data_IF_347527551665
#
_entry.id   IF_347527551665
#
_cell.length_a   1.000
_cell.length_b   1.000
_cell.length_c   1.000
_cell.angle_alpha   90.00
_cell.angle_beta   90.00
_cell.angle_gamma   90.00
#
_symmetry.space_group_name_H-M   'P 1'
#
loop_
_entity.id
_entity.type
_entity.pdbx_description
1 polymer ?
#
# COMPACT_ATOMS: atom_id res chain seq x y z
N UNK A 1 17.22 -12.18 0.90
CA UNK A 1 16.00 -12.20 1.99
C UNK A 1 14.73 -11.75 0.73
N UNK A 2 13.47 -12.70 1.09
CA UNK A 2 12.46 -12.75 0.19
C UNK A 2 11.86 -11.13 0.27
N UNK A 3 11.57 -10.44 -1.31
CA UNK A 3 11.45 -9.48 -0.93
C UNK A 3 10.32 -9.26 -2.39
N UNK A 4 9.36 -8.27 -1.89
CA UNK A 4 8.51 -7.67 -3.32
C UNK A 4 8.71 -6.70 -3.88
N UNK A 5 8.90 -6.31 -5.08
CA UNK A 5 9.22 -4.58 -5.93
C UNK A 5 8.30 -5.06 -6.75
N UNK A 6 7.46 -3.78 -6.98
CA UNK A 6 6.97 -3.31 -8.43
C UNK A 6 7.11 -1.85 -9.04
N UNK A 7 7.16 -1.91 -10.09
CA UNK A 7 7.68 -0.30 -11.01
C UNK A 7 6.27 -0.29 -11.69
N UNK A 8 5.79 0.82 -11.53
CA UNK A 8 4.47 1.05 -12.68
C UNK A 8 4.58 2.33 -12.45
N UNK A 9 4.00 3.00 -13.60
CA UNK A 9 3.42 4.59 -14.14
C UNK A 9 2.18 4.38 -14.24
N UNK A 10 1.36 5.51 -13.13
CA UNK A 10 0.01 5.98 -12.89
C UNK A 10 0.04 7.35 -13.80
N UNK A 11 -1.07 7.38 -14.59
CA UNK A 11 -1.12 8.76 -15.58
C UNK A 11 -2.04 9.66 -14.74
N UNK A 12 -1.32 10.56 -13.69
CA UNK A 12 -1.57 11.46 -12.33
C UNK A 12 -0.43 11.74 -11.94
N UNK A 13 -0.60 13.36 -11.74
CA UNK A 13 0.02 13.86 -10.64
C UNK A 13 0.88 13.16 -9.25
N UNK A 14 1.73 14.09 -8.77
CA UNK A 14 2.23 13.02 -7.44
C UNK A 14 1.50 12.95 -6.25
N UNK A 15 0.71 14.06 -6.32
CA UNK A 15 0.28 14.59 -4.95
C UNK A 15 -1.31 13.80 -5.30
N UNK A 16 -1.92 13.47 -5.89
CA UNK A 16 -2.71 12.68 -6.27
C UNK A 16 -2.99 11.26 -6.10
N UNK A 17 -1.67 10.62 -6.47
CA UNK A 17 -0.97 9.16 -6.48
C UNK A 17 -0.74 8.83 -4.61
N UNK A 18 0.08 9.91 -4.27
CA UNK A 18 0.30 10.20 -2.96
C UNK A 18 -0.87 10.40 -1.98
N UNK A 19 -2.31 11.02 -2.11
CA UNK A 19 -3.13 11.15 -1.56
C UNK A 19 -3.96 9.67 -1.28
N UNK A 20 -4.02 8.74 -2.16
CA UNK A 20 -4.55 7.45 -2.41
C UNK A 20 -3.82 6.76 -1.91
N UNK A 21 -2.16 6.64 -1.78
CA UNK A 21 -1.48 5.71 -0.75
C UNK A 21 -1.50 5.95 0.78
N UNK A 22 -1.96 7.12 0.78
CA UNK A 22 -1.22 7.72 2.24
C UNK A 22 -2.67 7.82 3.29
N UNK A 23 -3.51 8.49 1.94
CA UNK A 23 -4.73 8.94 3.40
C UNK A 23 -5.87 7.60 3.96
N UNK A 24 -6.16 7.56 4.50
CA UNK A 24 -7.12 6.26 4.70
C UNK A 24 -8.08 6.75 4.06
N UNK A 25 -8.62 7.26 3.71
CA UNK A 25 -9.33 7.44 2.53
C UNK A 25 -9.48 6.60 1.24
N UNK A 26 -8.39 6.88 0.77
CA UNK A 26 -7.51 6.68 -0.07
C UNK A 26 -6.99 5.27 -0.05
N UNK A 27 -6.62 4.80 0.98
CA UNK A 27 -6.21 3.25 1.23
C UNK A 27 -7.69 2.36 1.70
N UNK A 28 -8.87 2.96 1.93
CA UNK A 28 -9.71 2.38 1.83
C UNK A 28 -10.48 1.78 0.38
N UNK A 29 -10.08 2.64 -0.20
CA UNK A 29 -10.61 2.31 -2.09
C UNK A 29 -9.99 1.60 -2.86
N UNK A 30 -8.81 1.01 -2.17
CA UNK A 30 -8.15 -0.19 -2.93
C UNK A 30 -7.03 -1.42 -2.24
N UNK A 31 -7.15 -0.90 -1.04
CA UNK A 31 -6.41 -1.94 -0.06
C UNK A 31 -7.27 -1.93 0.89
N UNK A 32 -7.57 -1.14 1.70
CA UNK A 32 -8.12 -1.64 3.10
C UNK A 32 -9.43 -1.60 3.29
N UNK A 33 -10.10 -2.62 3.75
CA UNK A 33 -11.49 -2.64 4.36
C UNK A 33 -11.91 -1.12 5.23
N UNK A 34 -10.94 -0.69 6.01
CA UNK A 34 -11.04 0.38 7.09
C UNK A 34 -9.81 0.76 7.42
N UNK A 35 -9.24 2.13 7.93
CA UNK A 35 -7.94 2.70 8.26
C UNK A 35 -7.95 3.81 8.60
N UNK A 36 -7.20 4.22 9.32
CA UNK A 36 -7.31 5.24 10.14
C UNK A 36 -5.80 5.47 10.60
N UNK A 37 -5.88 6.76 10.83
CA UNK A 37 -4.12 7.16 10.35
C UNK A 37 -3.99 8.63 10.35
N UNK A 38 -2.56 9.04 9.99
CA UNK A 38 -2.42 9.88 9.51
C UNK A 38 -0.84 10.03 8.82
N UNK A 39 -0.75 10.75 7.73
CA UNK A 39 0.51 10.22 6.78
C UNK A 39 1.34 11.34 7.30
N UNK A 40 1.90 10.99 8.34
CA UNK A 40 3.14 12.09 9.72
C UNK A 40 4.05 11.00 10.06
N UNK A 41 5.26 11.36 10.00
CA UNK A 41 6.08 10.36 10.55
C UNK A 41 5.92 9.73 12.15
N UNK A 42 6.71 8.88 12.61
CA UNK A 42 6.66 7.89 13.62
C UNK A 42 5.05 8.33 14.65
N UNK A 43 3.54 8.50 13.11
CA UNK A 43 2.74 8.21 13.68
C UNK A 43 2.25 6.77 13.38
N UNK A 44 1.13 6.14 14.20
CA UNK A 44 0.62 4.80 13.90
C UNK A 44 -0.60 5.20 12.45
N UNK A 45 -0.64 3.57 11.90
CA UNK A 45 -1.65 3.63 10.71
C UNK A 45 -2.79 1.94 11.86
N UNK A 46 -3.53 2.29 12.03
CA UNK A 46 -4.83 0.85 12.17
C UNK A 46 -5.51 0.72 10.50
N UNK A 47 -5.07 -0.47 10.40
CA UNK A 47 -5.22 -1.13 8.76
C UNK A 47 -6.35 -2.16 9.57
N UNK A 48 -7.72 -2.39 8.74
CA UNK A 48 -8.36 -3.31 9.73
C UNK A 48 -8.70 -3.81 7.93
N UNK A 49 -8.99 -5.10 7.72
CA UNK A 49 -9.17 -6.17 6.71
C UNK A 49 -10.28 -6.66 7.24
N UNK A 50 -10.47 -7.28 8.79
CA UNK A 50 -11.72 -7.90 9.04
C UNK A 50 -11.55 -8.42 10.17
N UNK A 51 -12.53 -9.53 10.85
CA UNK A 51 -12.63 -9.54 11.95
C UNK A 51 -11.52 -10.93 12.09
N UNK A 52 -10.48 -10.56 12.86
CA UNK A 52 -9.31 -11.26 13.31
C UNK A 52 -7.82 -10.84 12.40
N UNK A 53 -7.87 -9.77 11.80
CA UNK A 53 -7.46 -8.31 10.66
C UNK A 53 -7.49 -7.66 11.36
N UNK A 54 -6.75 -7.23 12.44
CA UNK A 54 -6.51 -5.41 12.47
C UNK A 54 -5.65 -4.93 13.11
N UNK A 55 -4.56 -4.78 11.78
CA UNK A 55 -3.74 -4.77 12.11
C UNK A 55 -2.62 -3.40 12.05
N UNK A 56 -1.56 -3.04 12.71
CA UNK A 56 -0.97 -1.97 13.23
C UNK A 56 0.30 -1.42 12.28
N UNK A 57 0.77 -0.51 11.54
CA UNK A 57 2.16 0.13 11.12
C UNK A 57 2.40 1.51 11.61
N UNK A 58 3.72 1.70 12.04
CA UNK A 58 4.23 2.68 12.34
C UNK A 58 4.71 3.39 10.90
N UNK A 59 4.66 4.71 11.15
CA UNK A 59 5.13 5.63 9.76
C UNK A 59 6.74 5.79 10.06
N UNK A 60 7.45 5.29 9.50
CA UNK A 60 9.28 5.08 9.41
C UNK A 60 9.58 6.84 8.59
N UNK A 61 9.10 6.69 7.51
CA UNK A 61 9.78 8.43 6.56
C UNK A 61 8.33 8.50 6.03
N UNK A 62 7.83 9.90 5.99
CA UNK A 62 6.51 10.13 4.73
C UNK A 62 7.27 11.73 4.36
N UNK A 63 7.28 12.05 2.87
CA UNK A 63 7.62 12.64 2.34
C UNK A 63 6.12 12.95 1.77
N UNK A 64 5.66 14.39 1.54
CA UNK A 64 4.25 14.45 0.82
C UNK A 64 4.50 14.77 -0.79
N UNK A 65 3.82 13.94 -1.79
CA UNK A 65 3.84 13.96 -2.67
C UNK A 65 4.80 13.00 -3.27
N UNK A 66 6.47 12.52 -2.52
CA UNK A 66 7.40 11.71 -2.97
C UNK A 66 7.56 10.46 -2.07
N UNK A 67 7.05 9.90 -0.53
CA UNK A 67 7.28 8.91 -0.05
C UNK A 67 6.97 8.76 0.75
N UNK A 68 6.42 7.18 1.40
CA UNK A 68 6.02 7.05 2.54
C UNK A 68 6.39 5.91 2.69
N UNK A 69 6.56 5.53 3.78
CA UNK A 69 7.31 4.17 4.49
C UNK A 69 6.70 3.88 5.70
N UNK A 70 6.11 2.38 6.04
CA UNK A 70 5.67 1.86 7.19
C UNK A 70 6.54 0.86 7.45
N UNK A 71 6.52 0.32 8.80
CA UNK A 71 7.19 -0.65 9.35
C UNK A 71 5.66 -1.34 9.83
N UNK A 72 5.15 -2.80 10.15
CA UNK A 72 4.04 -3.45 10.63
C UNK A 72 4.50 -3.62 12.04
N UNK A 73 3.85 -3.48 13.16
CA UNK A 73 4.13 -3.64 14.04
C UNK A 73 3.47 -4.69 15.11
N UNK A 74 2.29 -4.56 14.01
CA UNK A 74 0.92 -5.90 14.99
C UNK A 74 0.08 -6.11 13.49
N UNK A 75 0.46 -7.52 12.81
CA UNK A 75 -0.31 -8.56 11.72
C UNK A 75 0.20 -9.71 11.63
N UNK A 76 0.05 -10.38 10.79
CA UNK A 76 0.39 -11.73 10.84
C UNK A 76 1.83 -12.21 11.01
N UNK A 77 2.03 -13.70 11.46
CA UNK A 77 3.50 -13.78 11.95
C UNK A 77 4.62 -13.30 10.90
N UNK A 78 4.61 -13.61 9.68
CA UNK A 78 5.55 -12.98 8.74
C UNK A 78 5.37 -11.48 8.03
N UNK A 79 4.63 -10.54 8.47
CA UNK A 79 4.37 -9.55 8.39
C UNK A 79 4.99 -8.61 9.28
N UNK A 80 4.70 -8.74 10.91
CA UNK A 80 5.34 -8.02 11.61
C UNK A 80 6.85 -7.51 11.95
N UNK A 81 7.16 -6.53 11.76
CA UNK A 81 8.57 -6.16 11.19
C UNK A 81 9.35 -6.27 9.61
N UNK A 82 8.10 -6.00 9.12
CA UNK A 82 8.29 -6.20 7.30
C UNK A 82 8.02 -4.84 7.39
N UNK A 83 8.46 -4.05 6.16
CA UNK A 83 8.35 -2.67 5.25
C UNK A 83 8.15 -2.85 4.35
N UNK A 84 7.00 -1.74 4.07
CA UNK A 84 5.87 -1.20 3.08
C UNK A 84 6.54 0.27 2.74
N UNK A 85 6.87 0.16 1.51
CA UNK A 85 7.13 1.24 0.88
C UNK A 85 7.00 2.01 -0.50
N UNK A 86 6.32 2.99 -0.79
CA UNK A 86 6.06 3.62 -1.67
C UNK A 86 6.99 4.36 -2.57
N UNK A 87 7.76 5.25 -3.06
CA UNK A 87 8.38 5.88 -3.78
C UNK A 87 8.19 6.30 -5.03
N UNK A 88 7.72 7.80 -5.30
CA UNK A 88 6.93 8.72 -5.98
C UNK A 88 7.90 9.41 -7.00
N UNK A 89 7.82 9.51 -8.22
CA UNK A 89 8.24 10.52 -9.18
C UNK A 89 7.47 10.66 -10.36
N UNK A 90 7.24 12.08 -10.64
CA UNK A 90 6.46 12.58 -11.02
C UNK A 90 7.26 12.84 -12.53
N UNK A 91 7.09 12.53 -13.93
CA UNK A 91 7.17 13.51 -14.72
C UNK A 91 6.09 13.51 -16.03
N UNK A 92 6.15 14.92 -16.16
CA UNK A 92 4.69 14.95 -17.52
C UNK A 92 3.25 14.82 -17.28
N UNK A 93 2.66 14.63 -15.82
CA UNK A 93 1.82 14.39 -15.09
C UNK A 93 1.29 12.95 -15.23
N UNK A 94 2.68 11.99 -15.44
CA UNK A 94 2.96 10.70 -14.59
C UNK A 94 3.51 10.85 -13.74
N UNK A 95 2.70 9.83 -12.89
CA UNK A 95 3.72 9.39 -11.35
C UNK A 95 4.62 7.74 -12.18
N UNK A 96 6.01 7.95 -11.90
CA UNK A 96 6.32 6.62 -11.84
C UNK A 96 6.10 6.21 -10.36
N UNK A 97 5.56 5.13 -9.57
CA UNK A 97 5.53 4.43 -8.45
C UNK A 97 6.55 3.73 -8.70
N UNK A 98 7.57 3.24 -7.59
CA UNK A 98 8.30 1.92 -6.90
C UNK A 98 7.60 1.53 -5.43
N UNK A 99 6.97 0.76 -5.64
CA UNK A 99 6.29 -0.01 -4.48
C UNK A 99 7.18 -1.80 -4.09
N UNK A 100 7.81 -1.18 -2.71
CA UNK A 100 8.59 -2.33 -2.21
C UNK A 100 7.76 -2.56 -1.03
N UNK A 101 7.46 -3.97 -1.07
CA UNK A 101 7.50 -4.89 0.48
C UNK A 101 8.67 -5.62 1.09
N UNK A 102 9.53 -5.60 2.09
CA UNK A 102 10.47 -6.07 2.20
C UNK A 102 10.81 -6.73 3.69
N UNK A 103 12.02 -6.78 3.76
CA UNK A 103 11.83 -7.69 5.78
C UNK A 103 10.95 -9.43 5.66
N UNK A 104 10.65 -9.96 4.59
CA UNK A 104 9.83 -11.26 4.60
C UNK A 104 11.18 -12.74 5.02
N UNK A 105 10.68 -13.18 5.79
CA UNK A 105 11.36 -14.31 6.68
C UNK A 105 11.92 -15.21 5.55
N UNK A 106 11.11 -15.49 4.55
CA UNK A 106 11.18 -16.64 3.51
C UNK A 106 10.18 -16.44 2.43
N UNK A 107 10.84 -17.00 1.18
CA UNK A 107 9.84 -16.96 0.37
C UNK A 107 8.82 -17.44 0.20
N UNK A 108 8.16 -18.02 1.23
CA UNK A 108 7.26 -19.49 1.51
C UNK A 108 5.91 -19.25 1.07
N UNK A 109 4.88 -20.19 1.24
CA UNK A 109 3.16 -19.93 0.84
C UNK A 109 2.97 -18.27 1.09
N UNK A 110 2.89 -18.07 2.46
CA UNK A 110 2.55 -16.42 2.42
C UNK A 110 3.00 -15.24 1.58
N UNK A 111 3.93 -15.50 1.62
CA UNK A 111 5.09 -14.45 0.58
C UNK A 111 4.44 -14.47 -0.82
N UNK A 112 4.49 -15.65 -1.30
CA UNK A 112 3.90 -15.53 -2.99
C UNK A 112 2.77 -15.74 -3.12
N UNK A 113 1.92 -15.76 -1.97
CA UNK A 113 0.34 -15.22 -2.36
C UNK A 113 0.48 -13.87 -1.99
N UNK A 114 1.18 -13.26 -0.76
CA UNK A 114 0.82 -11.87 -0.31
C UNK A 114 1.72 -11.37 -2.02
N UNK A 115 2.70 -11.46 -3.20
CA UNK A 115 3.19 -11.00 -3.74
C UNK A 115 2.13 -11.12 -4.89
N UNK A 116 1.35 -12.03 -5.23
CA UNK A 116 0.03 -11.78 -6.01
C UNK A 116 -0.59 -10.97 -5.62
N UNK A 117 -1.30 -11.24 -4.50
CA UNK A 117 -2.44 -10.39 -3.88
C UNK A 117 -2.27 -8.30 -3.99
N UNK A 118 -0.81 -8.24 -4.05
CA UNK A 118 -0.19 -6.84 -4.04
C UNK A 118 -0.31 -6.62 -5.76
N UNK A 119 0.17 -7.71 -6.55
CA UNK A 119 0.15 -6.99 -8.05
C UNK A 119 -1.45 -6.49 -8.09
N UNK A 120 -2.69 -7.38 -7.60
CA UNK A 120 -3.67 -7.07 -7.87
C UNK A 120 -4.06 -5.63 -7.73
N UNK A 121 -3.94 -5.67 -5.61
CA UNK A 121 -4.06 -4.58 -5.70
C UNK A 121 -3.70 -2.84 -6.12
N UNK A 122 -2.49 -3.17 -6.18
CA UNK A 122 -1.32 -2.55 -7.04
C UNK A 122 -2.42 -1.35 -8.63
N UNK A 123 -3.05 -2.72 -9.37
CA UNK A 123 -3.74 -2.48 -10.38
C UNK A 123 -5.19 -1.81 -9.52
N UNK A 124 -5.75 -2.30 -8.62
CA UNK A 124 -6.70 -0.96 -8.36
C UNK A 124 -6.55 0.32 -8.03
N UNK A 125 -5.49 0.27 -7.31
CA UNK A 125 -4.63 2.06 -6.77
C UNK A 125 -4.61 3.05 -8.30
N UNK A 126 -4.05 2.17 -9.17
CA UNK A 126 -4.11 2.82 -10.54
C UNK A 126 -4.98 2.95 -11.39
N UNK A 127 -5.77 2.06 -11.36
CA UNK A 127 -7.36 2.50 -11.97
C UNK A 127 -8.16 3.10 -11.34
N UNK A 128 -8.05 3.50 -9.86
CA UNK A 128 -8.91 3.97 -9.11
C UNK A 128 -8.02 5.49 -9.37
N UNK A 129 -6.87 5.89 -9.25
CA UNK A 129 -6.34 7.23 -9.30
C UNK A 129 -6.43 7.76 -10.99
N UNK A 130 -6.81 6.51 -11.97
CA UNK A 130 -6.85 6.91 -13.60
C UNK A 130 -8.00 7.69 -13.71
N UNK A 131 -9.00 6.76 -13.06
CA UNK A 131 -10.50 6.21 -14.02
C UNK A 131 -11.35 6.97 -12.78
N UNK A 132 -11.30 7.37 -11.48
CA UNK A 132 -12.17 7.28 -10.48
C UNK A 132 -13.13 5.73 -10.00
N UNK A 133 -12.94 4.78 -10.75
CA UNK A 133 -13.07 3.02 -10.45
C UNK A 133 -12.73 3.05 -8.60
N UNK A 134 -13.74 2.22 -8.23
CA UNK A 134 -14.14 2.02 -6.98
C UNK A 134 -14.38 0.41 -6.95
N UNK A 135 -14.06 -0.29 -6.57
CA UNK A 135 -14.16 -1.57 -6.18
C UNK A 135 -15.27 -2.12 -4.94
N UNK A 136 -15.46 -2.49 -4.52
CA UNK A 136 -16.18 -3.05 -3.38
C UNK A 136 -15.37 -4.07 -2.37
N UNK A 137 -14.73 -3.92 -1.29
CA UNK A 137 -14.15 -4.69 -0.30
C UNK A 137 -14.24 -5.96 -0.55
N UNK A 138 -14.77 -6.61 -0.73
CA UNK A 138 -15.37 -8.38 -1.04
C UNK A 138 -15.53 -8.92 -2.72
N UNK A 139 -15.31 -7.93 -3.07
CA UNK A 139 -15.27 -7.95 -4.67
C UNK A 139 -13.90 -8.06 -5.30
N UNK A 140 -12.68 -7.58 -4.11
CA UNK A 140 -11.45 -6.70 -4.93
C UNK A 140 -10.72 -8.12 -5.91
N UNK A 141 -10.84 -9.45 -5.14
CA UNK A 141 -10.36 -10.31 -5.61
C UNK A 141 -10.73 -11.35 -6.85
N UNK A 142 -11.87 -10.84 -7.29
CA UNK A 142 -12.36 -11.42 -8.59
C UNK A 142 -12.16 -10.25 -9.72
N UNK A 143 -11.50 -9.40 -9.57
CA UNK A 143 -11.86 -8.55 -10.98
C UNK A 143 -10.55 -7.85 -11.74
#
# INVERSE_FOLDING_TARGET
>A
MADIYHDFPIRAPADRVFDAISSPEGLNVWWTRSAAGQPVEDSTYELFFGPGYDWRAQVRSCTPGSEITWEFTSAEPEWVGSVLRFELRESGGVTQVRFSHTGWPNAGKHFRTSSYCWAMYLRLLRRYVEHGEIIPYDERLDV
#
